data_IF_979507677917
#
_entry.id   IF_979507677917
#
_cell.length_a   1.000
_cell.length_b   1.000
_cell.length_c   1.000
_cell.angle_alpha   90.00
_cell.angle_beta   90.00
_cell.angle_gamma   90.00
#
_symmetry.space_group_name_H-M   'P 1'
#
loop_
_entity.id
_entity.type
_entity.pdbx_description
1 polymer ?
#
# COMPACT_ATOMS: atom_id res chain seq x y z
N UNK A 1 12.58 43.96 -29.46
CA UNK A 1 12.61 42.58 -29.10
C UNK A 1 12.18 42.13 -27.63
N UNK A 2 11.06 41.25 -27.57
CA UNK A 2 10.40 41.45 -26.35
C UNK A 2 10.66 40.12 -25.97
N UNK A 3 11.02 40.24 -24.22
CA UNK A 3 12.14 38.97 -23.55
C UNK A 3 10.86 37.52 -23.57
N UNK A 4 11.70 37.11 -23.71
CA UNK A 4 11.34 35.59 -23.59
C UNK A 4 11.66 34.91 -22.13
N UNK A 5 10.51 33.97 -21.93
CA UNK A 5 10.17 33.57 -20.60
C UNK A 5 10.18 32.25 -20.45
N UNK A 6 11.30 31.73 -19.84
CA UNK A 6 11.12 29.84 -19.59
C UNK A 6 11.01 30.05 -18.22
N UNK A 7 10.48 28.88 -17.64
CA UNK A 7 10.62 28.11 -16.59
C UNK A 7 11.39 26.36 -16.40
N UNK A 8 12.66 27.43 -16.09
CA UNK A 8 13.82 26.25 -16.18
C UNK A 8 14.00 25.00 -14.61
N UNK A 9 12.82 25.24 -13.30
CA UNK A 9 12.67 24.11 -12.80
C UNK A 9 11.44 24.75 -11.63
N UNK A 10 10.85 23.81 -11.58
CA UNK A 10 9.33 23.70 -10.52
C UNK A 10 9.46 22.25 -9.40
N UNK A 11 10.29 23.08 -8.30
CA UNK A 11 10.41 21.54 -7.06
C UNK A 11 9.17 21.38 -6.81
N UNK A 12 8.75 19.91 -6.06
CA UNK A 12 7.53 19.44 -5.52
C UNK A 12 7.68 19.92 -4.46
N UNK A 13 6.28 20.47 -3.68
CA UNK A 13 5.90 21.09 -2.45
C UNK A 13 5.04 19.77 -1.61
N UNK A 14 4.94 19.82 -0.79
CA UNK A 14 4.18 18.98 -0.15
C UNK A 14 2.86 20.01 0.39
N UNK A 15 1.67 19.35 0.33
CA UNK A 15 0.10 20.20 0.35
C UNK A 15 0.00 20.72 1.84
N UNK A 16 -0.74 21.75 1.77
CA UNK A 16 -0.92 22.10 2.97
C UNK A 16 -2.29 21.59 4.02
N UNK A 17 -2.09 20.10 4.00
CA UNK A 17 -2.87 19.54 4.84
C UNK A 17 -1.93 18.92 6.00
N UNK A 18 -2.67 18.59 6.94
CA UNK A 18 -1.66 17.75 8.41
C UNK A 18 -2.07 16.05 7.69
N UNK A 19 -2.71 15.75 7.12
CA UNK A 19 -3.10 14.61 6.96
C UNK A 19 -2.37 13.91 5.66
N UNK A 20 -1.37 14.61 5.10
CA UNK A 20 -1.42 14.73 3.61
C UNK A 20 0.55 13.90 4.07
N UNK A 21 0.42 13.10 4.74
CA UNK A 21 2.17 12.90 5.20
C UNK A 21 1.75 11.88 6.07
N UNK A 22 2.50 10.42 5.39
CA UNK A 22 2.54 9.05 6.32
C UNK A 22 3.50 8.43 6.46
N UNK A 23 4.31 7.55 7.47
CA UNK A 23 5.16 6.23 7.00
C UNK A 23 4.75 5.27 7.05
N UNK A 24 5.73 4.82 5.66
CA UNK A 24 5.50 3.37 6.06
C UNK A 24 6.36 2.32 6.79
N UNK A 25 5.88 1.66 7.04
CA UNK A 25 6.56 0.37 7.97
C UNK A 25 8.03 -0.03 7.74
N UNK A 26 8.53 0.28 6.45
CA UNK A 26 9.98 -0.08 6.18
C UNK A 26 10.69 1.78 6.48
N UNK A 27 10.15 2.31 6.77
CA UNK A 27 10.33 3.95 6.92
C UNK A 27 10.66 5.30 5.46
N UNK A 28 9.53 4.33 4.77
CA UNK A 28 9.06 5.15 3.46
C UNK A 28 8.11 6.49 3.59
N UNK A 29 8.84 7.42 3.30
CA UNK A 29 7.75 8.50 3.53
C UNK A 29 7.18 8.59 2.43
N UNK A 30 5.43 8.62 2.72
CA UNK A 30 4.73 8.79 1.41
C UNK A 30 4.20 10.62 1.55
N UNK A 31 4.14 11.22 1.16
CA UNK A 31 3.34 12.68 1.14
C UNK A 31 2.82 13.22 -0.22
N UNK A 32 1.42 13.49 0.44
CA UNK A 32 0.54 14.54 -1.26
C UNK A 32 1.15 15.55 -1.75
N UNK A 33 1.76 16.30 -2.77
CA UNK A 33 2.28 17.30 -3.57
C UNK A 33 1.41 17.22 -4.84
N UNK A 34 0.61 18.38 -4.35
CA UNK A 34 -0.52 18.59 -5.85
C UNK A 34 -1.35 17.19 -5.79
N UNK A 35 -1.45 17.11 -7.17
CA UNK A 35 -2.10 15.86 -7.22
C UNK A 35 -0.97 14.98 -7.61
N UNK A 36 -0.45 14.74 -7.28
CA UNK A 36 0.49 13.23 -7.30
C UNK A 36 0.80 13.15 -5.40
N UNK A 37 1.30 11.80 -5.53
CA UNK A 37 2.00 11.62 -3.99
C UNK A 37 3.09 11.02 -4.40
N UNK A 38 4.40 11.80 -3.68
CA UNK A 38 5.89 11.43 -3.67
C UNK A 38 5.83 10.34 -2.27
N UNK A 39 6.73 9.20 -3.19
CA UNK A 39 7.77 8.56 -2.25
C UNK A 39 9.24 8.02 -2.03
N UNK A 40 9.49 8.58 -0.75
CA UNK A 40 10.72 8.65 -0.37
C UNK A 40 11.12 7.62 0.38
N UNK A 41 12.53 7.06 0.72
CA UNK A 41 13.24 6.01 1.53
C UNK A 41 13.88 6.51 2.53
N UNK A 42 14.41 6.45 3.50
CA UNK A 42 15.08 6.88 4.22
C UNK A 42 16.51 7.03 3.35
N UNK A 43 17.37 7.90 3.91
CA UNK A 43 18.45 9.20 2.77
C UNK A 43 17.67 10.01 1.81
N UNK A 44 16.32 9.92 1.76
CA UNK A 44 15.88 11.22 1.11
C UNK A 44 15.62 11.18 -0.88
N UNK A 45 16.07 9.48 -0.82
CA UNK A 45 16.04 9.02 -2.42
C UNK A 45 14.67 8.90 -2.81
N UNK A 46 13.94 9.68 -4.30
CA UNK A 46 12.51 9.66 -4.46
C UNK A 46 12.47 8.32 -5.01
N UNK A 47 11.56 7.06 -4.42
CA UNK A 47 11.49 5.92 -4.97
C UNK A 47 9.72 5.74 -5.65
N UNK A 48 9.15 6.77 -5.94
CA UNK A 48 7.96 6.74 -6.78
C UNK A 48 7.72 8.01 -6.93
N UNK A 49 6.80 8.64 -7.90
CA UNK A 49 6.14 9.64 -7.99
C UNK A 49 4.98 9.44 -8.77
N UNK A 50 3.36 9.03 -8.11
CA UNK A 50 2.65 8.66 -8.48
C UNK A 50 1.76 10.15 -8.85
N UNK A 51 0.90 9.99 -10.11
CA UNK A 51 -0.41 11.01 -10.67
C UNK A 51 -1.08 10.48 -10.26
N UNK A 52 -1.75 10.83 -9.06
CA UNK A 52 -2.90 10.49 -8.17
C UNK A 52 -4.17 10.57 -8.81
N UNK A 53 -4.21 11.65 -9.00
CA UNK A 53 -5.68 12.83 -8.71
C UNK A 53 -5.96 13.55 -9.67
N UNK A 54 -6.89 14.19 -9.88
CA UNK A 54 -7.39 14.92 -10.95
C UNK A 54 -7.75 16.70 -10.14
N UNK A 55 -7.48 16.49 -8.53
CA UNK A 55 -7.42 17.43 -7.61
C UNK A 55 -6.07 17.26 -6.62
N UNK A 56 -6.28 18.72 -5.77
CA UNK A 56 -5.09 18.13 -4.61
C UNK A 56 -5.12 17.06 -3.68
N UNK A 57 -4.35 16.37 -3.40
CA UNK A 57 -4.20 15.25 -2.25
C UNK A 57 -4.46 16.22 -0.91
N UNK A 58 -5.30 15.73 -0.38
CA UNK A 58 -5.60 16.14 1.21
C UNK A 58 -5.42 15.78 1.89
N UNK A 59 -5.64 14.46 1.65
CA UNK A 59 -5.07 13.01 3.03
C UNK A 59 -5.13 12.08 2.03
N UNK A 60 -3.98 11.38 2.93
CA UNK A 60 -3.49 9.70 2.71
C UNK A 60 -2.94 9.21 4.24
N UNK A 61 -3.15 7.64 4.10
CA UNK A 61 -2.61 6.61 4.85
C UNK A 61 -1.53 5.63 4.19
N UNK A 62 -1.00 4.71 4.68
CA UNK A 62 -0.17 3.82 4.68
C UNK A 62 -0.21 2.69 5.90
N UNK A 63 -0.33 1.95 5.36
CA UNK A 63 -0.49 0.65 6.03
C UNK A 63 0.63 -0.74 5.15
N UNK A 64 1.31 -1.47 6.11
CA UNK A 64 1.29 -3.05 5.66
C UNK A 64 0.06 -3.85 6.24
N UNK A 65 -0.37 -4.16 4.90
CA UNK A 65 -1.41 -5.44 5.11
C UNK A 65 -1.10 -6.98 5.87
N UNK A 66 -1.13 -7.05 6.92
CA UNK A 66 -0.61 -8.14 7.72
C UNK A 66 -0.86 -9.15 7.23
N UNK A 67 -1.98 -9.73 6.53
CA UNK A 67 -3.04 -10.65 5.55
C UNK A 67 -2.09 -10.92 4.10
N UNK A 68 -1.12 -9.84 4.11
CA UNK A 68 -0.46 -9.80 2.76
C UNK A 68 0.98 -10.96 2.83
N UNK A 69 0.88 -11.83 2.83
CA UNK A 69 2.01 -12.99 2.81
C UNK A 69 3.07 -12.26 2.06
N UNK A 70 3.80 -10.80 1.57
CA UNK A 70 4.93 -10.61 0.98
C UNK A 70 4.81 -8.88 1.07
N UNK A 71 6.15 -8.33 0.87
CA UNK A 71 6.70 -7.21 0.95
C UNK A 71 5.68 -5.84 0.29
N UNK A 72 4.40 -6.16 0.81
CA UNK A 72 3.78 -5.13 0.33
C UNK A 72 2.84 -4.34 0.96
N UNK A 73 3.03 -2.85 0.54
CA UNK A 73 2.02 -1.69 1.22
C UNK A 73 0.79 -1.38 0.25
N UNK A 74 0.23 -0.89 1.45
CA UNK A 74 -0.94 -0.64 0.93
C UNK A 74 -0.99 1.02 1.32
N UNK A 75 -1.50 2.46 0.18
CA UNK A 75 -1.22 3.91 0.29
C UNK A 75 -2.94 4.03 -0.02
N UNK A 76 -3.28 4.93 0.99
CA UNK A 76 -4.89 4.73 0.78
C UNK A 76 -4.64 6.68 0.15
N UNK A 77 -5.31 7.37 -0.56
CA UNK A 77 -5.45 8.57 -0.52
C UNK A 77 -6.55 9.59 -1.03
N UNK A 78 -6.97 10.60 -0.68
CA UNK A 78 -7.81 11.22 -0.65
C UNK A 78 -8.05 12.86 -1.22
N UNK A 79 -8.36 13.08 -2.10
CA UNK A 79 -8.42 14.00 -3.29
C UNK A 79 -9.52 15.25 -3.15
N UNK A 80 -9.27 16.69 -3.29
CA UNK A 80 -10.33 17.45 -3.98
C UNK A 80 -11.11 17.42 -4.88
N UNK A 81 -11.05 16.15 -5.67
CA UNK A 81 -11.69 15.56 -7.06
C UNK A 81 -12.21 14.63 -6.12
N UNK A 82 -13.02 14.52 -5.18
CA UNK A 82 -13.77 13.83 -4.45
C UNK A 82 -13.46 12.13 -4.88
N UNK A 83 -12.37 11.90 -5.04
CA UNK A 83 -12.29 10.21 -4.96
C UNK A 83 -11.12 9.91 -4.18
N UNK A 84 -11.16 8.85 -3.55
CA UNK A 84 -10.33 7.99 -2.47
C UNK A 84 -9.65 6.70 -3.88
N UNK A 85 -8.61 6.93 -3.52
CA UNK A 85 -7.65 5.36 -4.22
C UNK A 85 -6.88 4.75 -3.50
N UNK A 86 -6.87 2.98 -3.86
CA UNK A 86 -6.28 2.22 -2.79
C UNK A 86 -5.30 2.11 -3.77
N UNK A 87 -4.29 1.99 -3.59
CA UNK A 87 -2.54 1.42 -4.21
C UNK A 87 -1.97 0.68 -3.39
N UNK A 88 -1.69 0.13 -4.15
CA UNK A 88 -0.67 -1.31 -3.87
C UNK A 88 1.02 -1.08 -4.34
N UNK A 89 1.96 -1.01 -3.17
CA UNK A 89 3.19 -0.51 -3.13
C UNK A 89 3.91 -1.76 -3.45
N UNK A 90 4.57 -2.30 -4.35
CA UNK A 90 5.98 -3.53 -4.03
C UNK A 90 6.94 -2.85 -4.18
N UNK A 91 8.08 -3.17 -3.35
CA UNK A 91 9.65 -3.10 -2.72
C UNK A 91 9.93 -3.56 -3.92
N UNK A 92 10.87 -3.07 -5.19
CA UNK A 92 11.58 -3.66 -6.75
C UNK A 92 13.02 -3.45 -6.19
N UNK A 93 13.43 -2.76 -5.48
CA UNK A 93 14.51 -2.49 -5.60
C UNK A 93 14.95 -0.79 -4.15
N UNK A 94 16.68 -0.97 -3.99
CA UNK A 94 16.77 0.45 -3.31
C UNK A 94 16.38 1.81 -3.60
N UNK A 95 15.59 1.77 -4.64
CA UNK A 95 16.00 2.88 -5.60
C UNK A 95 14.63 3.53 -6.21
N UNK A 96 13.80 1.95 -6.80
CA UNK A 96 12.46 2.27 -7.23
C UNK A 96 11.33 1.63 -6.84
N UNK A 97 10.45 2.18 -6.60
CA UNK A 97 9.18 1.12 -6.01
C UNK A 97 8.71 1.13 -7.63
N UNK A 98 7.71 -0.20 -7.19
CA UNK A 98 6.36 -0.69 -8.37
C UNK A 98 5.22 0.35 -7.47
N UNK A 99 4.45 0.94 -8.33
CA UNK A 99 2.93 1.27 -7.28
C UNK A 99 2.04 1.15 -8.35
N UNK A 100 0.87 0.46 -7.99
CA UNK A 100 -0.71 0.04 -8.91
C UNK A 100 -1.45 0.73 -8.01
N UNK A 101 -2.83 1.85 -9.13
CA UNK A 101 -3.57 1.82 -8.29
C UNK A 101 -4.80 0.42 -8.68
N UNK A 102 -5.17 -0.07 -7.25
CA UNK A 102 -6.03 -1.43 -7.32
C UNK A 102 -7.70 -0.93 -7.39
N UNK A 103 -7.98 0.08 -6.63
CA UNK A 103 -9.21 0.85 -6.29
C UNK A 103 -9.21 1.95 -6.85
N UNK A 104 -10.14 2.39 -7.03
CA UNK A 104 -10.84 3.54 -7.31
C UNK A 104 -12.19 4.17 -6.56
N UNK A 105 -12.67 4.71 -5.47
CA UNK A 105 -13.69 5.21 -5.26
C UNK A 105 -14.26 6.20 -5.17
N UNK A 106 -15.58 6.51 -6.44
CA UNK A 106 -16.02 7.70 -6.54
C UNK A 106 -16.82 8.42 -4.95
N UNK A 107 -16.23 9.52 -4.36
CA UNK A 107 -17.59 10.02 -3.89
C UNK A 107 -18.52 11.07 -4.30
N UNK A 108 -18.42 11.30 -5.46
CA UNK A 108 -19.32 12.06 -5.99
C UNK A 108 -18.98 13.61 -5.38
N UNK A 109 -18.32 14.29 -5.78
CA UNK A 109 -17.60 15.03 -5.16
C UNK A 109 -17.38 16.04 -3.58
N UNK A 110 -17.53 14.36 -2.66
CA UNK A 110 -17.46 14.79 -1.45
C UNK A 110 -15.70 14.71 -0.66
N UNK A 111 -15.27 15.76 -0.67
CA UNK A 111 -13.84 15.83 -0.26
C UNK A 111 -13.33 15.21 0.67
N UNK A 112 -13.20 13.99 0.89
CA UNK A 112 -12.48 13.66 2.14
C UNK A 112 -11.04 14.31 2.77
N UNK A 113 -11.27 14.49 3.67
CA UNK A 113 -10.58 15.35 4.93
C UNK A 113 -9.82 14.87 5.20
N UNK A 114 -9.82 13.47 6.40
CA UNK A 114 -9.00 12.42 6.99
C UNK A 114 -9.26 11.28 6.01
N UNK A 115 -8.61 10.74 6.70
CA UNK A 115 -8.36 8.93 6.46
C UNK A 115 -7.97 8.20 7.57
N UNK A 116 -8.57 7.16 8.03
CA UNK A 116 -8.24 6.30 9.02
C UNK A 116 -8.14 5.10 8.93
N UNK A 117 -6.94 3.95 8.58
CA UNK A 117 -6.85 3.23 7.93
C UNK A 117 -6.03 2.16 9.60
N UNK A 118 -6.78 0.93 9.82
CA UNK A 118 -6.34 0.09 10.92
C UNK A 118 -6.82 -1.15 10.69
N UNK A 119 -5.98 -2.29 11.22
CA UNK A 119 -6.58 -3.60 10.96
C UNK A 119 -7.48 -3.69 12.33
N UNK A 120 -8.36 -4.51 12.25
CA UNK A 120 -9.23 -4.92 13.18
C UNK A 120 -8.68 -6.37 13.44
N UNK A 121 -8.79 -7.07 14.79
CA UNK A 121 -8.61 -8.26 14.87
C UNK A 121 -10.03 -8.84 14.75
N UNK A 122 -10.35 -9.95 14.68
CA UNK A 122 -11.52 -11.11 14.30
C UNK A 122 -12.69 -10.90 15.42
N UNK A 123 -13.85 -9.81 14.47
CA UNK A 123 -14.54 -9.57 15.55
C UNK A 123 -15.49 -11.14 16.60
N UNK A 124 -14.86 -11.06 17.08
CA UNK A 124 -15.27 -12.11 18.21
C UNK A 124 -16.63 -12.42 18.61
N UNK A 125 -17.42 -10.61 18.21
CA UNK A 125 -18.93 -10.62 18.63
C UNK A 125 -19.54 -11.42 17.51
N UNK A 126 -20.20 -12.60 18.01
CA UNK A 126 -21.00 -13.62 17.25
C UNK A 126 -22.53 -12.92 17.13
N UNK A 127 -22.79 -12.12 17.32
CA UNK A 127 -24.35 -11.87 17.11
C UNK A 127 -24.35 -10.88 15.44
N UNK A 128 -23.25 -10.30 14.95
CA UNK A 128 -23.00 -10.05 13.62
C UNK A 128 -22.99 -10.82 12.21
N UNK A 129 -23.65 -10.52 11.61
CA UNK A 129 -23.91 -11.51 10.78
C UNK A 129 -23.31 -11.04 9.50
N UNK A 130 -23.02 -12.12 8.55
CA UNK A 130 -22.64 -11.94 7.59
C UNK A 130 -23.76 -10.97 6.24
N UNK A 131 -23.29 -10.36 5.65
CA UNK A 131 -21.75 -10.25 5.19
C UNK A 131 -20.61 -9.30 6.13
N UNK A 132 -21.30 -8.68 7.24
CA UNK A 132 -20.46 -7.65 8.17
C UNK A 132 -19.44 -7.86 9.07
N UNK A 133 -19.23 -9.51 9.23
CA UNK A 133 -18.28 -9.95 9.82
C UNK A 133 -17.06 -9.90 9.49
N UNK A 134 -15.81 -8.98 10.10
CA UNK A 134 -14.95 -9.22 10.04
C UNK A 134 -13.80 -10.51 9.96
N UNK A 135 -12.94 -10.73 8.73
CA UNK A 135 -11.97 -12.16 8.98
C UNK A 135 -10.55 -11.31 8.80
N UNK A 136 -9.65 -12.31 9.99
CA UNK A 136 -8.28 -12.12 10.48
C UNK A 136 -7.73 -11.32 8.76
N UNK A 137 -7.12 -10.54 9.17
CA UNK A 137 -6.58 -9.26 7.95
C UNK A 137 -7.36 -8.42 7.45
N UNK A 138 -8.62 -8.29 7.45
CA UNK A 138 -9.24 -7.16 7.00
C UNK A 138 -8.77 -6.01 7.52
N UNK A 139 -8.84 -5.09 6.92
CA UNK A 139 -8.49 -3.61 7.11
C UNK A 139 -10.24 -2.95 7.13
N UNK A 140 -10.07 -1.77 7.86
CA UNK A 140 -11.35 -1.25 7.93
C UNK A 140 -10.28 0.49 8.21
N UNK A 141 -10.76 1.21 6.81
CA UNK A 141 -10.87 2.49 5.88
C UNK A 141 -12.02 3.32 6.68
N UNK A 142 -11.75 4.12 7.36
CA UNK A 142 -12.53 5.49 7.33
C UNK A 142 -12.38 6.72 6.92
N UNK A 143 -13.21 7.09 6.19
CA UNK A 143 -12.95 8.82 6.01
C UNK A 143 -13.75 9.83 6.63
N UNK A 144 -13.29 10.98 6.94
CA UNK A 144 -14.34 11.67 7.28
C UNK A 144 -14.59 13.02 6.32
N UNK A 145 -15.14 13.52 5.61
CA UNK A 145 -15.74 14.07 4.46
C UNK A 145 -16.25 15.60 5.00
N UNK A 146 -15.75 16.29 3.87
CA UNK A 146 -16.78 18.00 4.14
C UNK A 146 -18.09 18.12 4.25
N UNK A 147 -18.29 16.43 3.86
CA UNK A 147 -19.98 16.44 3.56
C UNK A 147 -20.78 16.06 4.87
N UNK A 148 -19.80 16.12 5.99
CA UNK A 148 -20.36 15.84 7.50
C UNK A 148 -20.14 14.47 8.19
N UNK A 149 -20.26 13.58 6.67
CA UNK A 149 -20.02 12.09 6.74
C UNK A 149 -19.05 11.28 7.31
N UNK A 150 -18.94 10.26 8.12
CA UNK A 150 -17.92 9.21 8.19
C UNK A 150 -18.29 8.05 7.30
N UNK A 151 -17.17 7.72 6.68
CA UNK A 151 -17.73 6.64 5.79
C UNK A 151 -16.73 5.35 6.39
N UNK A 152 -16.79 4.19 6.36
CA UNK A 152 -16.31 2.48 6.26
C UNK A 152 -16.28 1.53 5.20
N UNK A 153 -15.12 1.49 4.84
CA UNK A 153 -14.91 0.45 3.92
C UNK A 153 -14.34 -0.80 4.15
N UNK A 154 -14.79 -1.90 4.30
CA UNK A 154 -13.84 -3.10 4.38
C UNK A 154 -12.47 -3.69 3.46
N UNK A 155 -11.16 -3.38 3.47
CA UNK A 155 -10.51 -3.79 3.06
C UNK A 155 -10.04 -5.07 2.84
N UNK A 156 -10.74 -5.82 1.99
CA UNK A 156 -10.37 -7.74 2.25
C UNK A 156 -9.38 -7.92 1.35
N UNK A 157 -8.19 -8.96 1.41
CA UNK A 157 -7.62 -9.40 0.43
C UNK A 157 -8.02 -11.02 -0.16
N UNK A 158 -8.77 -11.26 -1.00
CA UNK A 158 -9.23 -12.51 -1.71
C UNK A 158 -7.95 -13.12 -2.33
N UNK A 159 -7.04 -13.49 -1.64
CA UNK A 159 -5.54 -14.06 -2.00
C UNK A 159 -6.59 -15.43 -1.63
N UNK A 160 -6.08 -16.41 -2.22
CA UNK A 160 -5.75 -17.83 -1.41
C UNK A 160 -4.55 -17.94 -0.31
N UNK A 161 -4.89 -17.56 1.00
CA UNK A 161 -3.98 -18.28 2.13
C UNK A 161 -3.33 -19.67 1.71
N UNK A 162 -2.46 -19.77 1.10
CA UNK A 162 -1.70 -21.04 2.00
C UNK A 162 -1.28 -20.87 3.26
N UNK A 163 -2.21 -21.06 3.75
CA UNK A 163 -1.86 -21.12 5.34
C UNK A 163 -0.70 -22.72 5.73
N UNK A 164 0.06 -22.46 5.54
CA UNK A 164 1.08 -23.80 6.24
C UNK A 164 2.05 -22.71 6.98
N UNK A 165 2.37 -23.11 7.73
CA UNK A 165 3.51 -22.71 9.20
C UNK A 165 2.47 -21.71 10.15
N UNK A 166 2.27 -22.43 11.60
CA UNK A 166 2.72 -23.49 12.56
C UNK A 166 1.86 -23.79 13.38
N UNK A 167 1.01 -25.41 13.66
CA UNK A 167 0.75 -25.95 14.78
C UNK A 167 1.27 -26.85 14.61
N UNK A 168 2.01 -27.52 15.24
CA UNK A 168 1.93 -28.89 16.28
C UNK A 168 3.48 -29.83 15.61
N UNK A 169 4.12 -30.19 15.74
CA UNK A 169 4.77 -31.40 16.44
C UNK A 169 4.05 -32.63 15.98
N UNK A 170 4.70 -34.07 15.44
CA UNK A 170 4.35 -35.47 15.86
C UNK A 170 3.85 -36.05 15.19
N UNK A 171 3.67 -36.60 13.62
CA UNK A 171 4.05 -38.07 14.00
C UNK A 171 4.06 -38.66 12.82
N UNK A 172 4.88 -39.27 11.74
CA UNK A 172 5.13 -40.57 11.09
C UNK A 172 3.72 -40.63 9.71
N UNK A 173 4.35 -40.49 8.68
CA UNK A 173 4.09 -41.35 7.41
C UNK A 173 4.09 -40.31 6.21
N UNK A 174 5.56 -40.55 5.41
CA UNK A 174 5.92 -40.40 4.31
C UNK A 174 4.81 -39.61 3.05
N UNK A 175 5.29 -38.75 2.90
CA UNK A 175 5.29 -37.76 1.47
C UNK A 175 6.39 -37.87 0.75
N UNK A 176 7.03 -37.52 -0.31
CA UNK A 176 7.98 -37.02 -1.09
C UNK A 176 8.88 -35.83 -0.73
N UNK A 177 10.08 -36.12 -0.74
CA UNK A 177 10.80 -35.04 0.06
C UNK A 177 11.49 -34.26 -1.55
N UNK A 178 11.41 -32.83 -0.83
CA UNK A 178 12.01 -31.67 -2.24
C UNK A 178 13.52 -32.09 -2.53
N UNK A 179 14.03 -32.13 -3.04
CA UNK A 179 15.58 -32.02 -2.91
C UNK A 179 16.14 -30.39 -2.96
N UNK A 180 17.11 -30.50 -2.14
CA UNK A 180 17.43 -29.21 -1.24
C UNK A 180 18.82 -28.66 -2.99
N UNK A 181 18.32 -27.23 -2.95
CA UNK A 181 18.79 -26.04 -3.71
C UNK A 181 20.38 -26.51 -3.70
N UNK A 182 21.09 -27.09 -2.28
CA UNK A 182 22.68 -27.05 -2.60
C UNK A 182 22.97 -28.27 -3.19
N UNK A 183 21.92 -29.51 -3.86
CA UNK A 183 22.35 -30.40 -4.91
C UNK A 183 22.04 -30.13 -6.07
N UNK A 184 21.44 -28.89 -5.99
CA UNK A 184 21.24 -28.58 -7.65
C UNK A 184 22.18 -27.53 -8.41
N UNK A 185 23.29 -27.06 -7.22
CA UNK A 185 23.63 -26.10 -7.34
C UNK A 185 25.19 -26.91 -7.65
N UNK A 186 25.53 -27.84 -6.90
CA UNK A 186 26.72 -28.87 -6.86
C UNK A 186 26.70 -29.13 -8.57
N UNK A 187 25.84 -29.22 -9.47
CA UNK A 187 25.51 -30.28 -10.76
C UNK A 187 25.82 -29.01 -11.69
N UNK A 188 26.09 -27.74 -11.34
CA UNK A 188 26.38 -26.58 -12.20
C UNK A 188 28.15 -26.72 -13.13
N UNK A 189 28.03 -26.40 -14.35
CA UNK A 189 29.53 -26.91 -15.48
C UNK A 189 30.35 -25.42 -14.48
N UNK A 190 31.53 -25.46 -14.69
CA UNK A 190 32.44 -24.52 -14.24
C UNK A 190 33.01 -24.19 -15.42
N UNK A 191 31.85 -22.87 -15.63
CA UNK A 191 32.65 -21.65 -16.14
C UNK A 191 34.04 -20.85 -16.42
N UNK A 192 34.82 -21.70 -15.84
CA UNK A 192 36.22 -20.99 -15.74
C UNK A 192 37.34 -21.95 -16.30
N UNK A 193 37.14 -21.69 -17.81
CA UNK A 193 38.08 -22.17 -18.81
C UNK A 193 37.58 -21.56 -20.34
N UNK A 194 37.51 -20.45 -20.60
CA UNK A 194 38.17 -19.98 -21.56
C UNK A 194 38.77 -18.57 -21.69
#
# INVERSE_FOLDING_TARGET
MLPKVSNEYTSIGCNRFPQVAAWGKDGTIAFGAYNYVALYYPEWVNSAILESHGGSVNTLGVTRAKSIIVDKDLIITGSADGVVKVWERSICDDVQDSVKCLQTIDLERKYPMALALSYLPESKNSTIQEPYKLKDGDLLLASASQDKYVRLWRVSYNGEVSSSLDSEEVSNGKSKEKKSLKELLENLPDDTKY
#
